data_IF_229924805470
#
_entry.id   IF_229924805470
#
_cell.length_a   1.000
_cell.length_b   1.000
_cell.length_c   1.000
_cell.angle_alpha   90.00
_cell.angle_beta   90.00
_cell.angle_gamma   90.00
#
_symmetry.space_group_name_H-M   'P 1'
#
loop_
_entity.id
_entity.type
_entity.pdbx_description
1 polymer ?
#
# COMPACT_ATOMS: atom_id res chain seq x y z
N UNK A 1 -14.92 -2.51 12.93
CA UNK A 1 -16.38 -3.05 12.33
C UNK A 1 -15.32 -3.37 10.65
N UNK A 2 -15.06 -4.85 10.31
CA UNK A 2 -15.03 -4.59 9.39
C UNK A 2 -15.19 -4.86 8.03
N UNK A 3 -14.63 -4.27 6.80
CA UNK A 3 -15.18 -4.71 5.57
C UNK A 3 -15.08 -6.11 5.37
N UNK A 4 -15.71 -6.95 4.67
CA UNK A 4 -15.47 -8.21 3.87
C UNK A 4 -14.73 -8.13 2.97
N UNK A 5 -13.82 -9.10 2.74
CA UNK A 5 -12.89 -8.80 1.18
C UNK A 5 -14.30 -8.28 0.26
N UNK A 6 -15.27 -9.22 0.04
CA UNK A 6 -15.90 -8.75 -1.25
C UNK A 6 -16.46 -7.21 -1.15
N UNK A 7 -16.53 -6.60 0.00
CA UNK A 7 -16.98 -5.01 -0.35
C UNK A 7 -15.75 -4.39 -0.32
N UNK A 8 -14.67 -4.81 0.05
CA UNK A 8 -13.10 -4.22 -0.08
C UNK A 8 -12.83 -4.00 -1.66
N UNK A 9 -13.70 -5.10 -2.83
CA UNK A 9 -13.38 -5.63 -4.30
C UNK A 9 -14.02 -4.39 -4.45
N UNK A 10 -15.34 -4.46 -4.00
CA UNK A 10 -16.53 -3.32 -4.71
C UNK A 10 -16.33 -1.90 -4.52
N UNK A 11 -15.57 -1.98 -3.38
CA UNK A 11 -15.35 -0.29 -3.28
C UNK A 11 -14.12 0.12 -4.01
N UNK A 12 -12.81 -0.87 -4.34
CA UNK A 12 -11.62 -0.78 -5.10
C UNK A 12 -11.93 -0.48 -6.88
N UNK A 13 -13.04 -1.38 -7.01
CA UNK A 13 -13.72 -1.11 -8.40
C UNK A 13 -14.50 0.36 -8.53
N UNK A 14 -15.23 1.07 -7.82
CA UNK A 14 -15.72 2.31 -7.65
C UNK A 14 -14.55 3.48 -7.53
N UNK A 15 -13.59 3.13 -6.86
CA UNK A 15 -12.28 4.00 -7.08
C UNK A 15 -11.53 3.89 -7.97
N UNK A 16 -11.55 2.76 -8.71
CA UNK A 16 -10.73 2.89 -10.08
C UNK A 16 -11.46 3.75 -11.35
N UNK A 17 -12.68 3.19 -11.01
CA UNK A 17 -13.85 4.42 -12.01
C UNK A 17 -13.71 5.29 -11.79
N UNK A 18 -13.97 6.26 -10.71
CA UNK A 18 -13.42 7.76 -10.14
C UNK A 18 -12.06 8.19 -10.53
N UNK A 19 -11.26 7.33 -10.54
CA UNK A 19 -9.62 7.65 -10.99
C UNK A 19 -9.46 7.57 -12.15
N UNK A 20 -10.13 7.19 -13.36
CA UNK A 20 -10.21 7.70 -14.52
C UNK A 20 -10.44 8.92 -15.04
N UNK A 21 -11.42 9.82 -14.12
CA UNK A 21 -11.88 11.51 -14.19
C UNK A 21 -10.81 12.47 -13.08
N UNK A 22 -10.46 11.69 -12.24
CA UNK A 22 -10.11 12.37 -11.31
C UNK A 22 -9.06 11.59 -10.67
N UNK A 23 -8.42 12.84 -9.89
CA UNK A 23 -7.21 12.54 -9.06
C UNK A 23 -7.65 11.88 -7.77
N UNK A 24 -7.73 10.42 -7.28
CA UNK A 24 -8.20 9.56 -5.74
C UNK A 24 -6.80 9.56 -5.36
N UNK A 25 -6.91 9.93 -3.72
CA UNK A 25 -6.10 10.14 -2.44
C UNK A 25 -6.80 8.95 -1.82
N UNK A 26 -6.24 7.47 -1.44
CA UNK A 26 -6.58 6.48 -0.66
C UNK A 26 -5.68 6.34 0.31
N UNK A 27 -5.76 6.36 1.75
CA UNK A 27 -5.46 5.83 2.94
C UNK A 27 -5.92 4.22 3.32
N UNK A 28 -5.49 3.25 3.07
CA UNK A 28 -6.12 2.07 3.15
C UNK A 28 -4.97 1.12 3.94
N UNK A 29 -5.52 0.07 4.31
CA UNK A 29 -5.01 -0.89 5.07
C UNK A 29 -5.62 -2.73 4.12
N UNK A 30 -6.71 -2.16 3.45
CA UNK A 30 -7.18 -3.07 2.56
C UNK A 30 -6.38 -3.55 1.56
N UNK A 31 -6.25 -4.78 1.45
CA UNK A 31 -4.94 -5.29 0.42
C UNK A 31 -6.29 -4.95 -1.40
N UNK A 32 -6.98 -5.52 -1.35
CA UNK A 32 -7.65 -5.46 -2.70
C UNK A 32 -8.20 -4.29 -3.25
N UNK A 33 -7.93 -3.14 -2.05
CA UNK A 33 -8.05 -1.84 -2.38
C UNK A 33 -6.69 -0.93 -3.14
N UNK A 34 -5.70 -1.31 -2.23
CA UNK A 34 -4.17 -1.19 -2.50
C UNK A 34 -3.92 -1.67 -3.65
N UNK A 35 -4.07 -2.82 -3.77
CA UNK A 35 -3.56 -3.47 -5.13
C UNK A 35 -4.20 -2.39 -6.49
N UNK A 36 -5.50 -1.99 -6.73
CA UNK A 36 -6.30 -1.24 -7.47
C UNK A 36 -5.27 -0.13 -8.25
N UNK A 37 -4.65 0.49 -7.19
CA UNK A 37 -4.05 2.33 -7.20
C UNK A 37 -2.86 1.96 -8.13
N UNK A 38 -3.05 3.21 -9.21
CA UNK A 38 -2.23 3.57 -10.16
C UNK A 38 -0.79 3.54 -9.54
N UNK A 39 -0.65 4.01 -8.13
CA UNK A 39 0.52 4.37 -7.81
C UNK A 39 0.68 3.64 -6.40
N UNK A 40 1.02 3.08 -5.57
CA UNK A 40 1.02 2.72 -4.46
C UNK A 40 2.45 3.47 -3.80
N UNK A 41 1.81 3.82 -2.34
CA UNK A 41 2.95 4.64 -1.66
C UNK A 41 2.99 3.83 -0.38
N UNK A 42 3.54 4.01 0.45
CA UNK A 42 4.04 3.13 1.57
C UNK A 42 4.29 4.06 2.34
N UNK A 43 3.93 4.25 3.68
CA UNK A 43 4.01 5.52 4.72
C UNK A 43 4.51 4.56 6.01
N UNK A 44 6.07 4.70 5.99
CA UNK A 44 7.05 4.17 7.39
C UNK A 44 7.24 5.24 8.42
N UNK A 45 7.59 4.66 9.20
CA UNK A 45 8.04 5.59 11.07
C UNK A 45 9.75 5.10 11.06
N UNK A 46 10.22 6.04 11.02
CA UNK A 46 11.85 5.75 11.27
C UNK A 46 12.26 6.78 11.93
N UNK A 47 13.77 6.37 12.84
CA UNK A 47 14.20 7.08 13.61
C UNK A 47 15.52 7.58 13.14
N UNK A 48 15.85 8.79 13.49
CA UNK A 48 16.77 9.69 13.22
C UNK A 48 17.58 10.06 14.15
N UNK A 49 18.66 10.40 14.12
CA UNK A 49 19.25 11.11 14.77
C UNK A 49 18.75 12.62 14.81
N UNK A 50 18.78 12.72 16.42
CA UNK A 50 18.09 14.65 16.12
C UNK A 50 19.50 15.48 16.36
N UNK A 51 19.78 16.54 15.53
CA UNK A 51 20.94 17.20 16.05
C UNK A 51 20.45 18.08 16.60
N UNK A 52 20.12 18.20 17.88
CA UNK A 52 19.99 18.81 18.79
C UNK A 52 21.48 19.15 19.29
N UNK A 53 21.51 20.17 20.60
CA UNK A 53 22.51 20.64 20.70
C UNK A 53 23.51 19.48 21.73
N UNK A 54 24.82 19.59 20.87
CA UNK A 54 25.59 18.58 21.49
C UNK A 54 26.23 18.34 22.98
N UNK A 55 25.45 17.08 23.40
CA UNK A 55 25.47 16.77 24.78
C UNK A 55 26.18 15.12 24.50
N UNK A 56 27.51 15.16 25.12
CA UNK A 56 28.43 14.14 24.94
C UNK A 56 27.71 13.08 25.62
N UNK A 57 26.92 13.09 26.83
CA UNK A 57 26.16 12.24 27.38
C UNK A 57 24.71 12.02 26.41
N UNK A 58 23.94 12.21 25.73
CA UNK A 58 22.85 12.07 25.51
C UNK A 58 23.07 12.04 23.78
N UNK A 59 22.11 11.50 23.01
CA UNK A 59 21.87 10.91 21.96
C UNK A 59 20.66 10.72 21.71
N UNK A 60 19.82 12.37 21.24
CA UNK A 60 18.31 12.62 21.06
C UNK A 60 18.01 11.82 19.90
N UNK A 61 17.02 10.87 19.70
CA UNK A 61 16.22 10.62 18.90
C UNK A 61 15.13 10.92 18.48
N UNK A 62 14.67 11.21 17.26
CA UNK A 62 13.39 11.61 16.69
C UNK A 62 12.66 10.38 15.83
N UNK A 63 11.31 10.03 16.21
CA UNK A 63 10.74 9.33 14.76
C UNK A 63 10.15 10.82 13.77
N UNK A 64 10.21 9.96 12.32
CA UNK A 64 10.04 10.71 11.28
C UNK A 64 9.39 9.87 10.32
N UNK A 65 8.23 11.10 9.81
CA UNK A 65 7.45 9.72 9.32
C UNK A 65 7.94 9.99 7.29
N UNK A 66 8.49 8.66 6.74
CA UNK A 66 9.11 8.52 5.44
C UNK A 66 7.71 7.61 4.54
N UNK A 67 7.72 8.57 3.26
CA UNK A 67 6.69 8.15 2.18
C UNK A 67 7.72 7.84 0.96
N UNK A 68 8.07 6.13 0.49
CA UNK A 68 8.27 6.12 -0.74
C UNK A 68 7.07 4.96 -1.65
N UNK A 69 7.13 5.64 -3.26
CA UNK A 69 6.49 5.00 -4.11
C UNK A 69 7.23 3.66 -3.98
N UNK A 70 6.23 2.33 -4.32
CA UNK A 70 6.56 1.16 -4.69
C UNK A 70 6.54 0.49 -5.94
N UNK A 71 7.38 -0.27 -6.50
CA UNK A 71 7.39 -0.96 -7.40
C UNK A 71 6.81 -1.90 -7.35
N UNK A 72 6.62 -3.05 -8.67
CA UNK A 72 5.94 -4.36 -8.44
C UNK A 72 6.27 -4.91 -7.78
N UNK A 73 8.06 -5.45 -7.67
CA UNK A 73 8.18 -6.30 -6.38
C UNK A 73 7.64 -6.04 -5.13
N UNK A 74 7.66 -4.60 -4.73
CA UNK A 74 7.51 -4.08 -3.31
C UNK A 74 6.33 -3.84 -2.86
N UNK A 75 5.49 -3.74 -4.22
CA UNK A 75 3.74 -3.90 -4.10
C UNK A 75 3.30 -5.01 -3.97
N UNK A 76 3.95 -6.32 -4.26
CA UNK A 76 3.68 -7.88 -4.14
C UNK A 76 4.08 -7.70 -2.59
N UNK A 77 4.93 -7.63 -2.33
CA UNK A 77 5.48 -7.88 -0.82
C UNK A 77 4.46 -7.02 0.36
N UNK A 78 4.05 -5.93 -0.13
CA UNK A 78 3.11 -4.90 0.76
C UNK A 78 1.93 -5.84 1.23
N UNK A 79 1.49 -6.21 -0.24
CA UNK A 79 0.12 -6.68 -0.07
C UNK A 79 -0.05 -7.95 0.45
N UNK A 80 0.97 -8.69 0.36
CA UNK A 80 1.15 -9.98 1.20
C UNK A 80 1.48 -9.36 3.14
N UNK A 81 2.00 -8.40 3.01
CA UNK A 81 2.01 -7.74 4.45
C UNK A 81 0.91 -7.36 4.80
N UNK A 82 -0.06 -7.07 4.11
CA UNK A 82 -1.25 -6.19 4.55
C UNK A 82 -2.46 -7.11 4.54
N UNK A 83 -2.50 -8.68 3.87
CA UNK A 83 -3.35 -9.67 3.80
C UNK A 83 -2.81 -10.69 4.82
N UNK A 84 -1.83 -10.49 5.61
CA UNK A 84 -1.83 -11.82 6.56
C UNK A 84 -0.05 -11.95 7.28
N UNK A 85 0.33 -10.94 7.13
CA UNK A 85 1.72 -10.48 8.16
C UNK A 85 3.16 -10.98 7.92
N UNK A 86 3.03 -11.13 6.55
CA UNK A 86 4.44 -11.46 6.11
C UNK A 86 4.57 -12.22 4.76
N UNK A 87 5.64 -12.65 4.69
CA UNK A 87 6.51 -13.55 2.76
C UNK A 87 5.79 -15.04 2.71
N UNK A 88 4.50 -14.79 3.95
CA UNK A 88 4.28 -16.03 3.79
C UNK A 88 3.39 -16.48 2.13
N UNK A 89 3.63 -17.96 1.93
CA UNK A 89 3.30 -18.58 0.67
C UNK A 89 1.78 -18.25 0.19
N UNK A 90 1.04 -18.42 1.26
CA UNK A 90 -0.11 -18.01 0.88
C UNK A 90 -0.83 -16.66 0.71
N UNK A 91 0.13 -15.61 1.58
CA UNK A 91 -0.10 -13.89 1.83
C UNK A 91 0.48 -13.69 -0.09
N UNK A 92 1.64 -14.22 -0.43
CA UNK A 92 2.32 -14.12 -1.91
C UNK A 92 1.65 -14.45 -3.08
N UNK A 93 1.00 -15.54 -3.03
CA UNK A 93 -0.24 -15.68 -4.05
C UNK A 93 -1.23 -15.01 -3.98
N UNK A 94 -1.81 -14.41 -2.81
CA UNK A 94 -3.36 -13.99 -2.98
C UNK A 94 -2.94 -12.71 -3.29
N UNK A 95 -1.29 -11.76 -3.05
CA UNK A 95 -1.03 -10.76 -3.14
C UNK A 95 -0.79 -10.62 -5.54
N UNK A 96 -0.39 -11.92 -5.61
CA UNK A 96 -0.13 -12.10 -7.15
C UNK A 96 -1.69 -11.91 -7.92
N UNK A 97 -2.90 -12.70 -7.09
CA UNK A 97 -4.05 -12.59 -7.38
C UNK A 97 -4.75 -11.06 -7.65
N UNK A 98 -4.31 -10.55 -6.58
CA UNK A 98 -4.96 -9.15 -6.35
C UNK A 98 -4.57 -8.26 -7.73
N UNK A 99 -2.96 -8.39 -7.82
CA UNK A 99 -2.27 -7.54 -8.63
C UNK A 99 -2.80 -8.02 -10.30
N UNK A 100 -2.67 -9.01 -10.44
CA UNK A 100 -3.89 -9.44 -12.16
C UNK A 100 -4.75 -8.81 -12.04
N UNK A 101 -5.84 -9.44 -11.13
CA UNK A 101 -7.12 -9.14 -11.12
C UNK A 101 -7.47 -7.04 -11.40
N UNK A 102 -6.07 -6.45 -11.11
CA UNK A 102 -6.17 -4.93 -11.26
C UNK A 102 -5.85 -4.75 -12.24
N UNK A 103 -4.58 -5.77 -13.17
CA UNK A 103 -3.96 -5.71 -14.34
C UNK A 103 -5.38 -5.59 -15.43
N UNK A 104 -5.68 -6.91 -15.15
CA UNK A 104 -7.19 -7.36 -15.86
C UNK A 104 -8.02 -5.81 -16.59
N UNK A 105 -8.55 -5.62 -14.83
CA UNK A 105 -9.48 -4.23 -15.13
C UNK A 105 -9.16 -3.22 -16.10
N UNK A 106 -7.43 -3.04 -15.81
CA UNK A 106 -6.98 -1.63 -16.17
C UNK A 106 -7.01 -1.91 -17.95
N UNK A 107 -6.74 -3.25 -18.47
CA UNK A 107 -6.75 -3.44 -19.83
C UNK A 107 -8.16 -3.70 -20.52
N UNK A 108 -9.27 -4.48 -20.04
CA UNK A 108 -10.85 -4.35 -19.98
C UNK A 108 -11.28 -2.54 -20.71
N UNK A 109 -10.96 -1.74 -20.34
CA UNK A 109 -11.13 -0.38 -20.52
C UNK A 109 -10.57 0.85 -21.36
N UNK A 110 -9.12 -0.30 -22.04
CA UNK A 110 -8.71 0.75 -22.63
C UNK A 110 -8.80 0.45 -24.28
N UNK A 111 -9.73 -0.48 -24.28
CA UNK A 111 -10.40 -0.63 -26.12
C UNK A 111 -11.61 -0.46 -25.77
#
# INVERSE_FOLDING_TARGET
>A
VGVSGRVAGAIAEKLRQLSERHQVLCVTHQPPIAAMADKHFRVDKQTIEDPGEPNPLETLERTVIRVRVLDLERRRLELAELAGGGSASEALVFADALLNQASDLRHLKSG
#
